data_IF_143282039115
#
_entry.id   IF_143282039115
#
_cell.length_a   1.000
_cell.length_b   1.000
_cell.length_c   1.000
_cell.angle_alpha   90.00
_cell.angle_beta   90.00
_cell.angle_gamma   90.00
#
_symmetry.space_group_name_H-M   'P 1'
#
loop_
_entity.id
_entity.type
_entity.pdbx_description
1 polymer ?
#
# COMPACT_ATOMS: atom_id res chain seq x y z
N UNK A 1 -36.35 -30.50 26.98
CA UNK A 1 -35.51 -30.70 27.90
C UNK A 1 -34.37 -29.81 26.89
N UNK A 2 -34.48 -28.61 26.27
CA UNK A 2 -34.06 -28.55 24.95
C UNK A 2 -33.78 -27.19 25.33
N UNK A 3 -32.67 -26.81 26.29
CA UNK A 3 -32.28 -25.60 26.53
C UNK A 3 -30.63 -25.67 26.58
N UNK A 4 -29.82 -26.18 26.11
CA UNK A 4 -28.53 -26.20 26.10
C UNK A 4 -27.99 -26.49 25.17
N UNK A 5 -28.68 -26.01 23.84
CA UNK A 5 -27.83 -26.12 22.87
C UNK A 5 -27.44 -24.65 21.81
N UNK A 6 -26.80 -23.39 22.68
CA UNK A 6 -26.57 -22.20 21.83
C UNK A 6 -25.96 -21.42 23.29
N UNK A 7 -24.92 -22.14 23.20
CA UNK A 7 -23.80 -21.24 24.31
C UNK A 7 -22.60 -21.70 23.19
N UNK A 8 -22.36 -21.49 21.83
CA UNK A 8 -21.07 -21.52 21.65
C UNK A 8 -19.81 -20.42 22.36
N UNK A 9 -19.60 -20.66 23.11
CA UNK A 9 -18.52 -19.83 23.59
C UNK A 9 -17.39 -19.11 22.37
N UNK A 10 -17.95 -18.07 22.06
CA UNK A 10 -16.60 -17.50 20.89
C UNK A 10 -15.44 -16.58 21.61
N UNK A 11 -14.34 -17.25 21.43
CA UNK A 11 -13.17 -16.72 21.96
C UNK A 11 -12.64 -16.02 20.85
N UNK A 12 -12.29 -15.38 20.85
CA UNK A 12 -11.49 -14.01 19.49
C UNK A 12 -10.21 -14.02 20.24
N UNK A 13 -9.10 -14.10 19.25
CA UNK A 13 -7.90 -14.37 19.08
C UNK A 13 -7.04 -13.06 18.52
N UNK A 14 -6.21 -12.69 19.01
CA UNK A 14 -5.19 -11.80 18.56
C UNK A 14 -4.60 -11.88 17.06
N UNK A 15 -4.76 -13.15 17.04
CA UNK A 15 -3.67 -13.48 15.73
C UNK A 15 -4.00 -14.77 14.77
N UNK A 16 -4.42 -15.08 13.62
CA UNK A 16 -4.94 -16.12 12.72
C UNK A 16 -3.77 -17.25 13.03
N UNK A 17 -2.55 -16.91 13.64
CA UNK A 17 -2.13 -18.49 13.92
C UNK A 17 -2.72 -19.22 15.03
N UNK A 18 -2.63 -18.50 16.47
CA UNK A 18 -3.86 -18.19 17.35
C UNK A 18 -4.81 -19.53 17.20
N UNK A 19 -5.14 -19.45 16.08
CA UNK A 19 -6.79 -20.20 15.72
C UNK A 19 -5.99 -21.55 15.22
N UNK A 20 -5.16 -21.29 14.67
CA UNK A 20 -4.32 -22.77 14.40
C UNK A 20 -4.16 -23.92 15.53
N UNK A 21 -3.62 -23.12 16.23
CA UNK A 21 -3.13 -23.75 17.08
C UNK A 21 -4.46 -24.20 18.43
N UNK A 22 -5.40 -23.68 18.48
CA UNK A 22 -7.22 -24.07 19.20
C UNK A 22 -7.21 -25.24 19.21
N UNK A 23 -6.74 -26.15 19.01
CA UNK A 23 -7.46 -27.91 18.51
C UNK A 23 -8.47 -28.51 19.06
N UNK A 24 -8.72 -27.68 20.16
CA UNK A 24 -10.43 -27.97 21.33
C UNK A 24 -11.21 -26.88 21.20
N UNK A 25 -11.05 -25.79 20.49
CA UNK A 25 -12.15 -24.51 20.11
C UNK A 25 -12.97 -24.51 18.89
N UNK A 26 -13.94 -24.53 19.52
CA UNK A 26 -15.23 -24.85 18.41
C UNK A 26 -15.42 -24.37 17.04
N UNK A 27 -15.22 -22.81 17.92
CA UNK A 27 -15.84 -21.80 17.32
C UNK A 27 -14.26 -20.46 17.34
N UNK A 28 -13.40 -20.89 16.42
CA UNK A 28 -11.75 -19.66 16.29
C UNK A 28 -12.19 -18.54 15.83
N UNK A 29 -12.71 -17.56 16.10
CA UNK A 29 -12.44 -16.41 14.92
C UNK A 29 -11.32 -14.95 15.03
N UNK A 30 -10.78 -14.58 14.34
CA UNK A 30 -9.35 -13.46 14.66
C UNK A 30 -10.39 -12.79 14.92
N UNK A 31 -9.06 -11.72 15.86
CA UNK A 31 -9.72 -9.84 15.29
C UNK A 31 -9.51 -9.92 13.72
N UNK A 32 -9.99 -9.60 12.88
CA UNK A 32 -9.58 -9.47 11.58
C UNK A 32 -9.21 -7.88 11.42
N UNK A 33 -8.70 -7.93 11.03
CA UNK A 33 -8.14 -5.99 10.20
C UNK A 33 -9.46 -6.17 9.24
N UNK A 34 -10.17 -6.59 8.77
CA UNK A 34 -11.56 -6.35 8.48
C UNK A 34 -11.42 -6.50 6.81
N UNK A 35 -10.48 -6.68 6.37
CA UNK A 35 -9.97 -7.23 4.85
C UNK A 35 -9.87 -8.27 4.63
N UNK A 36 -9.12 -9.44 5.96
CA UNK A 36 -8.88 -10.61 5.32
C UNK A 36 -9.50 -11.59 6.50
N UNK A 37 -9.83 -12.93 5.94
CA UNK A 37 -10.52 -13.91 7.12
C UNK A 37 -9.22 -15.17 6.62
N UNK A 38 -9.90 -16.27 7.50
CA UNK A 38 -9.13 -17.21 7.80
C UNK A 38 -8.92 -18.23 6.62
N UNK A 39 -9.53 -17.55 5.93
CA UNK A 39 -9.99 -18.79 4.60
C UNK A 39 -9.05 -17.80 3.27
N UNK A 40 -8.81 -16.89 3.23
CA UNK A 40 -8.54 -15.86 2.19
C UNK A 40 -7.86 -14.09 2.78
N UNK A 41 -7.36 -13.89 1.74
CA UNK A 41 -6.21 -12.65 1.91
C UNK A 41 -7.35 -11.69 1.90
N UNK A 42 -8.02 -11.86 0.88
CA UNK A 42 -8.96 -10.59 0.79
C UNK A 42 -10.55 -11.50 0.42
N UNK A 43 -10.68 -10.91 1.85
CA UNK A 43 -12.34 -11.59 2.32
C UNK A 43 -13.70 -11.66 1.59
N UNK A 44 -14.01 -10.48 0.93
CA UNK A 44 -15.09 -9.77 -0.36
C UNK A 44 -14.54 -10.05 -1.36
N UNK A 45 -15.44 -10.43 -2.02
CA UNK A 45 -15.00 -10.78 -3.79
C UNK A 45 -15.18 -9.64 -4.23
N UNK A 46 -16.04 -8.32 -3.88
CA UNK A 46 -16.00 -7.13 -4.24
C UNK A 46 -14.20 -6.56 -4.30
N UNK A 47 -13.77 -6.75 -3.13
CA UNK A 47 -12.30 -5.95 -3.01
C UNK A 47 -11.17 -7.06 -3.76
N UNK A 48 -11.30 -8.58 -3.86
CA UNK A 48 -10.70 -9.19 -4.84
C UNK A 48 -10.55 -8.64 -6.50
N UNK A 49 -11.93 -8.55 -7.16
CA UNK A 49 -12.28 -7.88 -8.11
C UNK A 49 -11.51 -6.56 -8.45
N UNK A 50 -11.85 -5.80 -6.90
CA UNK A 50 -11.59 -4.46 -7.66
C UNK A 50 -9.67 -4.40 -7.17
N UNK A 51 -9.04 -5.45 -6.85
CA UNK A 51 -7.60 -5.26 -6.58
C UNK A 51 -6.79 -5.40 -8.42
N UNK A 52 -7.54 -6.19 -8.63
CA UNK A 52 -7.09 -6.69 -9.86
C UNK A 52 -7.76 -5.94 -11.21
N UNK A 53 -8.68 -4.77 -11.04
CA UNK A 53 -9.20 -4.01 -11.75
C UNK A 53 -8.38 -3.09 -11.80
N UNK A 54 -7.64 -2.10 -10.58
CA UNK A 54 -7.28 -1.07 -9.99
C UNK A 54 -5.87 -1.61 -10.49
N UNK A 55 -5.20 -2.84 -10.29
CA UNK A 55 -3.88 -3.39 -10.60
C UNK A 55 -4.22 -2.93 -11.95
N UNK A 56 -4.42 -3.59 -13.18
CA UNK A 56 -4.49 -3.55 -14.74
C UNK A 56 -4.74 -2.13 -15.04
N UNK A 57 -5.85 -1.32 -14.50
CA UNK A 57 -5.94 0.21 -14.84
C UNK A 57 -4.67 0.90 -14.67
N UNK A 58 -4.43 0.82 -13.55
CA UNK A 58 -3.12 1.32 -12.76
C UNK A 58 -1.77 1.60 -13.87
N UNK A 59 -1.10 -0.15 -14.29
CA UNK A 59 -0.44 -0.51 -14.99
C UNK A 59 -0.40 0.19 -16.07
N UNK A 60 -1.56 -0.48 -16.68
CA UNK A 60 -1.89 -0.55 -18.41
C UNK A 60 -1.84 1.71 -18.41
N UNK A 61 -2.78 1.92 -18.05
CA UNK A 61 -3.05 3.82 -17.76
C UNK A 61 -1.45 4.25 -17.94
N UNK A 62 -1.06 4.51 -16.39
CA UNK A 62 0.01 4.78 -16.42
C UNK A 62 1.18 4.16 -16.95
N UNK A 63 1.06 3.00 -17.91
CA UNK A 63 2.33 2.49 -18.86
C UNK A 63 2.12 3.88 -20.09
N UNK A 64 1.05 3.87 -20.58
CA UNK A 64 0.67 4.27 -22.14
C UNK A 64 0.84 5.91 -21.64
N UNK A 65 0.38 6.47 -20.26
CA UNK A 65 1.31 7.72 -20.27
C UNK A 65 2.57 8.24 -20.23
N UNK A 66 3.14 6.75 -19.65
CA UNK A 66 4.74 7.14 -20.04
C UNK A 66 5.38 7.20 -20.87
N UNK A 67 4.80 6.15 -21.77
CA UNK A 67 5.12 6.17 -23.41
C UNK A 67 4.82 7.21 -24.05
N UNK A 68 3.52 7.38 -24.19
CA UNK A 68 2.91 8.33 -24.61
C UNK A 68 3.48 10.14 -24.66
N UNK A 69 4.17 10.37 -23.25
CA UNK A 69 4.97 11.74 -23.06
C UNK A 69 6.39 11.03 -23.25
N UNK A 70 7.09 9.89 -23.75
CA UNK A 70 7.92 9.58 -24.17
C UNK A 70 8.21 9.82 -25.76
N UNK A 71 7.25 9.50 -26.77
CA UNK A 71 7.46 9.28 -27.58
C UNK A 71 7.13 10.78 -28.41
N UNK A 72 5.86 11.37 -27.91
CA UNK A 72 4.96 12.45 -28.35
C UNK A 72 5.95 13.95 -28.29
N UNK A 73 5.90 14.78 -28.83
CA UNK A 73 6.91 16.04 -28.77
C UNK A 73 5.94 16.63 -27.82
N UNK A 74 6.12 17.05 -26.52
CA UNK A 74 5.64 17.90 -25.72
C UNK A 74 6.67 19.45 -25.56
N UNK A 75 5.41 20.07 -25.84
CA UNK A 75 5.98 21.73 -25.98
C UNK A 75 6.48 22.22 -24.51
N UNK A 76 6.02 21.83 -23.55
CA UNK A 76 6.63 21.99 -22.09
C UNK A 76 7.23 20.52 -21.21
N UNK A 77 8.67 20.93 -21.36
CA UNK A 77 9.86 19.73 -20.96
C UNK A 77 9.79 19.24 -19.29
N UNK A 78 9.37 20.45 -18.87
CA UNK A 78 9.74 20.25 -17.26
C UNK A 78 8.61 19.75 -16.87
N UNK A 79 6.93 20.11 -17.23
CA UNK A 79 5.69 19.79 -17.00
C UNK A 79 5.57 18.08 -17.23
N UNK A 80 6.06 17.79 -18.60
CA UNK A 80 6.25 16.26 -19.32
C UNK A 80 7.04 15.52 -17.91
N UNK A 81 8.19 15.96 -17.75
CA UNK A 81 8.76 15.10 -16.62
C UNK A 81 8.45 15.44 -15.33
N UNK A 82 7.09 16.10 -14.96
CA UNK A 82 6.68 15.96 -13.49
C UNK A 82 5.39 14.50 -13.53
N UNK A 83 5.00 14.63 -15.24
CA UNK A 83 3.91 13.38 -15.34
C UNK A 83 4.35 12.32 -15.40
N UNK A 84 5.64 12.12 -16.20
CA UNK A 84 6.62 10.84 -16.05
C UNK A 84 6.95 10.33 -14.62
N UNK A 85 7.56 11.22 -13.51
CA UNK A 85 7.67 11.04 -12.25
C UNK A 85 6.19 10.48 -11.48
N UNK A 86 5.30 11.02 -12.08
CA UNK A 86 3.66 10.62 -11.14
C UNK A 86 3.31 9.33 -12.16
N UNK A 87 3.17 9.00 -13.13
CA UNK A 87 3.10 8.11 -13.90
C UNK A 87 4.34 6.95 -13.66
N UNK A 88 5.47 6.88 -13.41
CA UNK A 88 5.92 5.91 -12.72
C UNK A 88 6.18 5.76 -11.15
N UNK A 89 5.31 6.65 -10.14
CA UNK A 89 5.10 6.47 -9.05
C UNK A 89 3.47 5.65 -9.01
N UNK A 90 2.60 5.57 -9.70
CA UNK A 90 1.72 5.20 -9.49
C UNK A 90 1.63 3.31 -10.46
N UNK A 91 2.95 3.33 -11.08
CA UNK A 91 3.16 2.10 -12.16
C UNK A 91 3.55 1.12 -10.54
N UNK A 92 4.14 1.90 -9.56
CA UNK A 92 4.60 1.23 -8.21
C UNK A 92 3.81 0.79 -8.38
N UNK A 93 2.80 1.37 -7.36
CA UNK A 93 0.96 0.80 -7.09
C UNK A 93 0.69 0.33 -7.31
N UNK A 94 0.57 0.20 -9.03
CA UNK A 94 0.28 -1.01 -9.75
C UNK A 94 1.21 -2.11 -9.30
N UNK A 95 2.16 -2.30 -9.58
CA UNK A 95 3.11 -3.27 -9.09
C UNK A 95 2.53 -4.31 -8.25
N UNK A 96 2.64 -3.65 -6.85
CA UNK A 96 2.30 -3.67 -5.78
C UNK A 96 0.74 -4.25 -5.27
N UNK A 97 0.36 -3.82 -5.72
CA UNK A 97 -1.23 -4.27 -6.29
C UNK A 97 -1.62 -5.27 -6.94
N UNK A 98 -0.74 -5.84 -8.19
CA UNK A 98 -0.82 -6.93 -8.70
C UNK A 98 0.57 -8.43 -8.07
N UNK A 99 1.23 -7.76 -7.02
CA UNK A 99 1.95 -8.53 -6.11
C UNK A 99 0.57 -9.35 -5.25
N UNK A 100 -0.01 -8.17 -4.36
CA UNK A 100 -1.18 -8.62 -3.63
C UNK A 100 -2.22 -9.50 -4.21
N UNK A 101 -2.83 -9.13 -5.39
CA UNK A 101 -3.48 -9.65 -6.20
C UNK A 101 -3.27 -11.56 -6.31
N UNK A 102 -1.48 -11.50 -6.50
CA UNK A 102 -0.95 -12.91 -7.12
C UNK A 102 -1.18 -13.87 -5.32
N UNK A 103 -0.86 -13.11 -4.68
CA UNK A 103 -1.04 -13.94 -3.28
C UNK A 103 -2.02 -14.03 -2.70
N UNK A 104 -3.53 -13.16 -3.12
CA UNK A 104 -4.54 -13.52 -2.93
C UNK A 104 -5.00 -14.68 -3.32
N UNK A 105 -4.50 -14.84 -4.50
CA UNK A 105 -4.63 -16.45 -5.22
C UNK A 105 -3.91 -17.98 -4.76
N UNK A 106 -2.97 -17.40 -4.48
CA UNK A 106 -2.24 -18.33 -4.31
C UNK A 106 -2.50 -19.12 -2.74
N UNK A 107 -2.99 -18.25 -1.81
CA UNK A 107 -3.40 -18.33 -0.19
C UNK A 107 -4.43 -18.73 -0.14
N UNK A 108 -5.71 -18.98 -1.69
CA UNK A 108 -7.01 -19.33 -1.46
C UNK A 108 -7.29 -20.79 -0.59
N UNK A 109 -8.58 -20.45 0.02
CA UNK A 109 -8.96 -21.45 1.04
C UNK A 109 -8.09 -21.80 2.24
N UNK A 110 -6.92 -21.35 2.46
CA UNK A 110 -6.03 -22.06 3.50
C UNK A 110 -5.26 -20.28 4.04
N UNK A 111 -5.84 -19.37 3.67
CA UNK A 111 -5.12 -18.66 4.46
C UNK A 111 -4.11 -18.56 5.87
N UNK A 112 -5.07 -18.63 6.61
CA UNK A 112 -4.66 -19.08 7.63
C UNK A 112 -3.59 -19.80 8.43
N UNK A 113 -2.85 -20.61 7.15
CA UNK A 113 -1.74 -21.51 7.29
C UNK A 113 -0.86 -20.74 6.82
N UNK A 114 -0.67 -19.63 5.81
CA UNK A 114 0.28 -18.69 5.30
C UNK A 114 0.30 -17.60 6.20
N UNK A 115 -0.69 -16.58 6.60
CA UNK A 115 -0.90 -15.70 7.65
C UNK A 115 0.31 -15.05 8.22
N UNK A 116 0.67 -15.92 9.08
CA UNK A 116 1.98 -15.51 10.24
C UNK A 116 3.40 -15.67 8.88
N UNK A 117 3.58 -16.29 8.10
CA UNK A 117 4.82 -16.66 7.06
C UNK A 117 4.82 -15.68 6.29
N UNK A 118 3.54 -14.73 6.01
CA UNK A 118 3.29 -14.21 4.40
C UNK A 118 3.85 -12.67 5.33
N UNK A 119 3.00 -12.51 6.46
CA UNK A 119 3.32 -11.19 7.46
C UNK A 119 4.75 -10.59 7.45
N UNK A 120 5.29 -11.70 7.93
CA UNK A 120 7.43 -11.94 8.39
C UNK A 120 7.85 -12.00 7.43
N UNK A 121 7.50 -11.66 6.10
CA UNK A 121 7.95 -12.30 5.38
C UNK A 121 8.24 -11.26 4.25
N UNK A 122 9.74 -11.34 3.76
CA UNK A 122 10.74 -10.08 3.26
C UNK A 122 9.63 -9.59 1.95
N UNK A 123 9.01 -10.79 1.59
CA UNK A 123 7.64 -10.24 0.30
C UNK A 123 6.37 -9.12 0.84
N UNK A 124 6.44 -9.24 2.18
CA UNK A 124 5.26 -8.08 2.72
C UNK A 124 6.29 -7.22 2.92
N UNK A 125 7.24 -6.97 3.47
CA UNK A 125 8.08 -5.97 3.61
C UNK A 125 8.18 -5.29 2.57
N UNK A 126 8.74 -5.90 1.72
CA UNK A 126 8.67 -4.86 0.07
C UNK A 126 7.50 -4.63 -0.49
N UNK A 127 6.31 -5.68 -0.11
CA UNK A 127 5.24 -4.66 -0.43
C UNK A 127 4.96 -3.58 0.13
N UNK A 128 5.20 -3.34 1.54
CA UNK A 128 4.43 -2.20 1.83
C UNK A 128 5.59 -0.83 1.97
N UNK A 129 6.73 -1.66 1.36
CA UNK A 129 7.98 -0.44 0.99
C UNK A 129 7.20 0.01 -0.43
N UNK A 130 7.27 -0.79 -1.12
CA UNK A 130 6.72 -0.13 -2.86
C UNK A 130 5.13 0.73 -2.36
N UNK A 131 4.44 -0.06 -2.09
CA UNK A 131 3.17 1.31 -1.63
C UNK A 131 3.20 2.19 -1.08
N UNK A 132 4.32 2.34 0.17
CA UNK A 132 4.57 3.48 0.71
C UNK A 132 5.39 5.03 0.12
N UNK A 133 6.24 4.27 -0.91
CA UNK A 133 7.26 4.94 -1.96
C UNK A 133 6.34 5.72 -3.00
N UNK A 134 5.22 5.01 -3.50
CA UNK A 134 4.61 4.94 -4.55
C UNK A 134 3.63 5.93 -3.98
N UNK A 135 3.04 5.78 -2.91
CA UNK A 135 1.49 6.66 -2.30
C UNK A 135 2.12 8.48 -1.84
N UNK A 136 3.57 8.25 -0.87
CA UNK A 136 4.37 9.03 -1.01
C UNK A 136 4.53 10.17 -2.39
N UNK A 137 5.12 9.62 -2.73
CA UNK A 137 5.80 10.06 -4.50
C UNK A 137 4.84 10.81 -5.12
N UNK A 138 3.37 10.19 -5.56
CA UNK A 138 2.34 10.76 -5.73
C UNK A 138 2.00 11.58 -5.53
N UNK A 139 1.77 11.69 -3.92
CA UNK A 139 1.48 13.62 -3.44
C UNK A 139 2.45 14.48 -3.65
N UNK A 140 3.56 13.41 -3.47
CA UNK A 140 4.67 15.04 -3.23
C UNK A 140 4.57 16.07 -4.83
N UNK A 141 4.86 15.33 -5.67
CA UNK A 141 4.67 14.63 -6.99
C UNK A 141 3.32 15.96 -7.57
N UNK A 142 2.23 15.47 -7.05
CA UNK A 142 1.08 16.31 -7.19
C UNK A 142 1.18 17.82 -6.80
N UNK A 143 1.55 17.69 -5.25
CA UNK A 143 1.72 19.33 -4.68
C UNK A 143 3.18 20.07 -5.56
N UNK A 144 3.84 19.42 -6.27
CA UNK A 144 5.01 20.36 -7.12
C UNK A 144 4.22 20.78 -8.11
N UNK A 145 3.21 19.67 -8.48
CA UNK A 145 3.11 20.19 -10.49
C UNK A 145 2.07 21.18 -9.61
N UNK A 146 1.37 21.22 -8.72
CA UNK A 146 0.60 22.53 -8.04
C UNK A 146 0.70 23.98 -7.77
N UNK A 147 2.08 24.00 -7.29
CA UNK A 147 2.55 24.97 -6.64
C UNK A 147 3.89 26.05 -7.84
N UNK A 148 3.91 24.48 -9.00
CA UNK A 148 4.59 25.46 -9.99
C UNK A 148 3.62 25.50 -11.35
N UNK A 149 2.32 25.43 -11.23
CA UNK A 149 1.51 25.97 -11.78
C UNK A 149 0.69 27.08 -11.21
N UNK A 150 0.46 26.90 -9.79
CA UNK A 150 0.22 28.66 -8.91
C UNK A 150 1.58 29.44 -9.38
N UNK A 151 2.21 29.20 -9.42
CA UNK A 151 3.46 30.31 -9.50
C UNK A 151 3.54 30.85 -11.32
N UNK A 152 3.18 29.77 -11.66
CA UNK A 152 3.12 30.13 -13.43
C UNK A 152 2.07 31.03 -13.44
N UNK A 153 0.98 31.02 -12.56
CA UNK A 153 -0.01 31.77 -12.69
C UNK A 153 -0.12 33.42 -12.05
N UNK A 154 0.44 33.35 -10.92
CA UNK A 154 0.52 34.80 -10.12
C UNK A 154 1.75 35.48 -10.95
N UNK A 155 3.33 34.49 -11.34
CA UNK A 155 4.36 35.45 -11.52
C UNK A 155 4.29 35.29 -13.00
N UNK A 156 3.72 35.69 -14.23
CA UNK A 156 4.05 35.55 -15.16
C UNK A 156 5.25 36.16 -15.67
N UNK A 157 5.80 37.32 -15.57
CA UNK A 157 7.04 37.42 -16.08
C UNK A 157 8.19 36.99 -15.21
N UNK A 158 8.18 36.33 -14.06
CA UNK A 158 8.87 35.90 -13.43
C UNK A 158 9.92 34.58 -13.62
N UNK A 159 8.50 33.63 -13.92
CA UNK A 159 9.04 32.04 -14.60
C UNK A 159 9.14 31.55 -15.67
N UNK A 160 9.57 32.57 -16.51
CA UNK A 160 10.34 32.22 -17.68
C UNK A 160 11.97 31.73 -17.65
N UNK A 161 11.95 31.40 -16.27
CA UNK A 161 13.56 30.61 -16.20
C UNK A 161 13.11 29.44 -14.99
N UNK A 162 12.28 29.00 -14.66
CA UNK A 162 12.05 27.49 -14.25
C UNK A 162 12.97 26.28 -15.25
N UNK A 163 14.48 26.58 -14.92
CA UNK A 163 15.29 25.55 -15.71
C UNK A 163 14.93 24.40 -15.26
N UNK A 164 14.69 23.03 -16.20
CA UNK A 164 14.57 21.84 -16.41
C UNK A 164 15.65 21.25 -14.94
N UNK A 165 16.60 21.65 -14.97
CA UNK A 165 17.96 21.66 -13.70
C UNK A 165 16.91 21.50 -12.27
N UNK A 166 16.52 22.72 -11.98
CA UNK A 166 15.56 22.84 -10.36
C UNK A 166 14.66 21.75 -10.82
N UNK A 167 13.55 21.47 -11.93
CA UNK A 167 12.46 20.57 -11.86
C UNK A 167 13.11 19.04 -11.44
N UNK A 168 14.48 18.84 -12.01
CA UNK A 168 15.43 17.35 -11.78
C UNK A 168 15.61 17.46 -10.39
N UNK A 169 16.15 18.59 -9.68
CA UNK A 169 16.85 18.63 -8.39
C UNK A 169 15.48 18.58 -7.69
N UNK A 170 13.99 18.71 -7.66
CA UNK A 170 13.04 18.89 -6.97
C UNK A 170 12.66 17.33 -6.83
N UNK A 171 12.24 16.51 -8.20
CA UNK A 171 12.04 15.56 -8.07
C UNK A 171 12.82 14.40 -7.83
N UNK A 172 14.25 14.61 -7.65
CA UNK A 172 15.41 14.00 -6.93
C UNK A 172 15.15 14.06 -5.51
N UNK A 173 15.43 15.29 -4.78
CA UNK A 173 14.27 15.51 -3.56
C UNK A 173 13.31 14.62 -3.15
N UNK A 174 12.54 14.76 -4.15
CA UNK A 174 10.90 13.93 -3.68
C UNK A 174 11.20 12.56 -3.50
N UNK A 175 11.79 12.00 -4.63
CA UNK A 175 12.47 10.59 -4.30
C UNK A 175 13.28 10.29 -2.91
N UNK A 176 14.25 11.02 -2.56
CA UNK A 176 15.02 10.60 -1.51
C UNK A 176 14.08 10.82 -0.58
N UNK A 177 13.65 11.66 -0.04
CA UNK A 177 12.29 11.98 1.01
C UNK A 177 11.66 10.96 1.02
N UNK A 178 11.16 10.07 -0.24
CA UNK A 178 10.16 8.62 0.10
C UNK A 178 10.49 7.94 0.71
N UNK A 179 11.90 7.20 -0.24
CA UNK A 179 12.41 6.19 -0.12
C UNK A 179 12.96 6.44 1.29
N UNK A 180 13.20 7.12 2.20
CA UNK A 180 13.84 7.45 3.37
C UNK A 180 12.69 7.23 4.08
N UNK A 181 11.92 8.11 4.00
CA UNK A 181 10.35 7.84 4.81
C UNK A 181 9.67 6.38 4.62
N UNK A 182 9.57 5.84 4.00
CA UNK A 182 9.77 3.90 3.78
C UNK A 182 10.66 3.56 4.27
N UNK A 183 11.78 3.34 4.18
CA UNK A 183 13.09 2.87 4.52
C UNK A 183 13.23 2.84 6.43
N UNK A 184 12.63 4.21 7.23
CA UNK A 184 12.74 4.36 8.35
C UNK A 184 12.12 3.11 9.96
N UNK A 185 11.02 3.09 9.26
CA UNK A 185 10.77 1.65 9.96
C UNK A 185 11.19 0.17 10.03
N UNK A 186 11.76 0.29 8.68
CA UNK A 186 13.00 -0.90 8.34
C UNK A 186 14.14 -1.02 9.06
N UNK A 187 14.81 0.27 9.45
CA UNK A 187 16.09 0.53 9.85
C UNK A 187 16.13 0.34 11.02
N UNK A 188 15.02 0.88 11.78
CA UNK A 188 15.08 0.78 13.32
C UNK A 188 13.94 -0.06 13.79
N UNK A 189 13.66 -1.94 13.92
CA UNK A 189 13.19 -2.65 14.22
C UNK A 189 13.08 -2.66 15.34
N UNK A 190 13.98 -2.01 16.31
CA UNK A 190 13.72 -1.91 17.91
C UNK A 190 12.96 -1.07 18.17
N UNK A 191 12.42 -0.33 17.88
CA UNK A 191 11.71 1.18 18.09
C UNK A 191 10.05 0.96 16.99
N UNK A 192 10.13 0.15 16.15
CA UNK A 192 8.80 0.47 15.07
C UNK A 192 8.59 -0.67 15.29
N UNK A 193 9.69 -2.09 15.62
CA UNK A 193 9.05 -4.02 15.72
C UNK A 193 9.59 -3.98 14.40
N UNK A 194 10.02 -5.34 14.30
CA UNK A 194 10.00 -6.24 13.13
C UNK A 194 8.96 -6.78 11.63
N UNK A 195 7.78 -6.24 12.42
CA UNK A 195 6.25 -6.31 11.76
C UNK A 195 5.62 -5.41 11.22
N UNK A 196 6.48 -4.01 10.82
CA UNK A 196 5.74 -2.97 10.50
C UNK A 196 4.79 -2.47 9.67
N UNK A 197 5.37 -3.07 8.70
CA UNK A 197 4.19 -3.46 7.45
C UNK A 197 3.50 -4.48 7.62
N UNK A 198 4.11 -5.64 7.99
CA UNK A 198 3.56 -7.46 8.33
C UNK A 198 2.22 -7.00 9.65
N UNK A 199 1.55 -5.42 9.45
CA UNK A 199 1.14 -5.36 10.77
C UNK A 199 -1.00 -5.79 10.20
N UNK A 200 -1.17 -6.16 8.84
CA UNK A 200 -2.14 -6.68 8.26
C UNK A 200 -1.89 -7.85 6.66
N UNK A 201 -2.82 -8.42 6.00
CA UNK A 201 -2.59 -8.73 5.45
C UNK A 201 -2.16 -8.31 4.44
N UNK A 202 -2.33 -7.50 3.79
CA UNK A 202 -2.07 -6.21 2.42
C UNK A 202 -0.78 -5.67 2.57
N UNK A 203 0.00 -5.48 3.85
CA UNK A 203 1.32 -5.01 4.28
C UNK A 203 1.08 -3.81 3.85
N UNK A 204 -0.10 -3.23 4.37
CA UNK A 204 0.28 -1.85 4.56
C UNK A 204 0.83 -1.09 5.79
N UNK A 205 1.19 0.43 6.38
CA UNK A 205 1.36 0.48 7.49
C UNK A 205 0.54 1.52 7.78
N UNK A 206 -0.44 0.30 8.24
CA UNK A 206 -2.23 0.95 8.66
C UNK A 206 -2.27 0.60 10.22
N UNK A 207 -1.81 1.61 10.97
CA UNK A 207 -1.89 1.27 12.52
C UNK A 207 -3.33 1.73 12.56
N UNK A 208 -4.81 0.50 12.65
CA UNK A 208 -5.84 0.82 13.17
C UNK A 208 -5.67 0.66 14.73
N UNK A 209 -5.99 2.12 15.40
CA UNK A 209 -5.69 2.26 16.50
C UNK A 209 -7.04 1.13 17.51
N UNK A 210 -7.04 0.48 18.04
CA UNK A 210 -7.84 -0.57 19.07
C UNK A 210 -8.91 0.78 19.99
N UNK A 211 -9.67 1.02 19.53
CA UNK A 211 -10.40 2.12 20.79
C UNK A 211 -10.75 1.16 22.08
N UNK A 212 -10.22 -0.10 22.17
CA UNK A 212 -10.46 -0.41 23.88
C UNK A 212 -9.25 -0.65 24.52
N UNK A 213 -8.04 -0.14 24.19
CA UNK A 213 -6.93 -0.08 24.86
C UNK A 213 -6.84 1.16 25.51
N UNK A 214 -8.08 1.38 26.19
CA UNK A 214 -8.30 1.73 27.55
C UNK A 214 -9.13 1.38 28.64
N UNK A 215 -8.48 -0.22 29.22
CA UNK A 215 -8.82 -0.77 29.88
C UNK A 215 -7.76 -1.41 31.17
N UNK A 216 -6.74 -0.78 31.66
CA UNK A 216 -6.05 -0.91 32.49
C UNK A 216 -5.40 0.13 33.39
#
# INVERSE_FOLDING_TARGET
>A
MDLYRSFSIKIYFSDFSLCSSALHVRVCEPRGDGISSLAHLLDSVVLRVAVWVVALVACLGNLLVLVGRLVLREPNAVHSFYIKNLALADLIMGVYLFVIASHDVAFRGEYIRYDYRWRRSVGCSVSGFLSTVSSEASVFTLTVITVDRFASIVYPLSLKRRTFRFAWMCMLCVWLMTLLLAAVPMMRPDYYGEEFYGSNGVCLPLHIHDPDSKGE
#
